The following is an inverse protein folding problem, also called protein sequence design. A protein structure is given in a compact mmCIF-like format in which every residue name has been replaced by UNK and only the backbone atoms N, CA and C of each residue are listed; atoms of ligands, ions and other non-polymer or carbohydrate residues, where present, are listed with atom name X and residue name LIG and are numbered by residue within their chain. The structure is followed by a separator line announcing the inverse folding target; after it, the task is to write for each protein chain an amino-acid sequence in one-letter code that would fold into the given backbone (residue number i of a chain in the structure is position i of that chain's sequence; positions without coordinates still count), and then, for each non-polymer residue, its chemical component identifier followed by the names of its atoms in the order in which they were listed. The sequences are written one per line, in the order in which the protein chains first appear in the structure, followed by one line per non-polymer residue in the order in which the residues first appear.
data_IF_650706291496
#
_entry.id   IF_650706291496
#
_cell.length_a   1.000
_cell.length_b   1.000
_cell.length_c   1.000
_cell.angle_alpha   90.00
_cell.angle_beta   90.00
_cell.angle_gamma   90.00
#
_symmetry.space_group_name_H-M   'P 1'
#
loop_
_entity.id
_entity.type
_entity.pdbx_description
1 polymer ?
#
# COMPACT_ATOMS: atom_id res chain seq x y z
N UNK A 1 -73.55 20.82 -20.69
CA UNK A 1 -72.87 20.34 -22.12
C UNK A 1 -72.00 20.72 -21.37
N UNK A 2 -71.35 18.91 -20.76
CA UNK A 2 -69.65 18.80 -20.58
C UNK A 2 -69.11 18.06 -21.39
N UNK A 3 -68.09 18.20 -22.69
CA UNK A 3 -66.89 17.87 -23.30
C UNK A 3 -65.97 16.61 -22.43
N UNK A 4 -66.06 15.75 -22.58
CA UNK A 4 -65.03 14.96 -21.75
C UNK A 4 -63.83 14.80 -23.26
N UNK A 5 -62.70 14.88 -22.76
CA UNK A 5 -61.81 15.43 -23.88
C UNK A 5 -61.00 13.84 -23.39
N UNK A 6 -60.99 12.89 -23.87
CA UNK A 6 -59.88 11.37 -24.36
C UNK A 6 -58.80 12.14 -24.95
N UNK A 7 -57.76 11.59 -23.38
CA UNK A 7 -55.85 11.53 -23.50
C UNK A 7 -56.01 10.02 -23.89
N UNK A 8 -55.27 10.02 -24.80
CA UNK A 8 -54.49 8.79 -25.72
C UNK A 8 -53.45 8.72 -24.51
N UNK A 9 -52.53 7.83 -23.79
CA UNK A 9 -51.94 7.24 -23.16
C UNK A 9 -50.78 7.23 -24.03
N UNK A 10 -49.71 7.12 -24.85
CA UNK A 10 -49.02 6.40 -25.37
C UNK A 10 -47.96 5.68 -24.46
N UNK A 11 -48.34 4.30 -24.07
CA UNK A 11 -47.30 3.20 -23.84
C UNK A 11 -45.76 3.17 -24.49
N UNK A 12 -44.82 4.38 -23.94
CA UNK A 12 -43.84 4.11 -24.94
C UNK A 12 -42.89 2.43 -23.98
N UNK A 13 -42.86 1.62 -24.36
CA UNK A 13 -42.19 0.23 -23.90
C UNK A 13 -40.71 0.38 -24.51
N UNK A 14 -40.48 1.04 -22.88
CA UNK A 14 -38.93 0.90 -23.19
C UNK A 14 -37.98 -1.02 -22.89
N UNK A 15 -38.17 -1.33 -24.22
CA UNK A 15 -37.01 -2.11 -24.23
C UNK A 15 -35.47 -2.26 -23.47
N UNK A 16 -35.67 -2.80 -22.48
CA UNK A 16 -34.07 -2.56 -21.82
C UNK A 16 -33.35 -3.54 -22.76
N UNK A 17 -32.47 -3.23 -22.87
CA UNK A 17 -31.48 -4.05 -24.09
C UNK A 17 -31.40 -5.45 -23.02
N UNK A 18 -31.89 -6.75 -23.83
CA UNK A 18 -31.29 -7.81 -22.80
C UNK A 18 -29.56 -8.13 -22.89
N UNK A 19 -29.45 -8.22 -21.74
CA UNK A 19 -27.82 -7.97 -21.31
C UNK A 19 -27.21 -9.30 -21.73
N UNK A 20 -26.91 -9.43 -23.01
CA UNK A 20 -26.05 -10.58 -23.86
C UNK A 20 -25.47 -11.48 -22.71
N UNK A 21 -25.69 -12.41 -22.34
CA UNK A 21 -24.87 -13.22 -21.29
C UNK A 21 -23.62 -13.32 -22.41
N UNK A 22 -22.78 -12.52 -22.47
CA UNK A 22 -21.42 -13.27 -22.65
C UNK A 22 -20.97 -14.82 -22.54
N UNK A 23 -20.89 -16.02 -23.09
CA UNK A 23 -20.55 -16.98 -22.73
C UNK A 23 -18.95 -16.77 -22.50
N UNK A 24 -18.99 -17.33 -21.45
CA UNK A 24 -17.31 -17.80 -20.65
C UNK A 24 -16.69 -18.23 -21.83
N UNK A 25 -15.38 -18.12 -22.16
CA UNK A 25 -14.43 -18.45 -23.16
C UNK A 25 -14.27 -19.94 -22.49
N UNK A 26 -13.62 -20.92 -22.72
CA UNK A 26 -13.09 -21.61 -22.71
C UNK A 26 -12.09 -22.07 -22.56
N UNK A 27 -11.26 -21.03 -23.33
CA UNK A 27 -10.04 -20.94 -23.00
C UNK A 27 -9.13 -20.62 -21.81
N UNK A 28 -10.09 -19.85 -21.35
CA UNK A 28 -9.36 -18.77 -20.15
C UNK A 28 -9.51 -20.04 -19.08
N UNK A 29 -10.28 -20.34 -18.84
CA UNK A 29 -10.17 -21.41 -17.72
C UNK A 29 -9.70 -22.71 -17.82
N UNK A 30 -9.14 -23.00 -19.32
CA UNK A 30 -8.19 -24.30 -19.95
C UNK A 30 -6.69 -23.36 -19.24
N UNK A 31 -6.48 -22.04 -19.49
CA UNK A 31 -5.36 -21.43 -19.03
C UNK A 31 -4.94 -21.42 -17.51
N UNK A 32 -5.90 -20.57 -16.56
CA UNK A 32 -5.95 -20.72 -15.64
C UNK A 32 -5.92 -22.10 -14.72
N UNK A 33 -6.48 -22.94 -15.38
CA UNK A 33 -6.22 -24.73 -15.11
C UNK A 33 -4.75 -24.73 -14.89
N UNK A 34 -4.35 -24.21 -16.12
CA UNK A 34 -2.77 -24.75 -16.18
C UNK A 34 -1.74 -23.71 -15.79
N UNK A 35 -2.10 -22.71 -15.56
CA UNK A 35 -1.38 -21.24 -14.63
C UNK A 35 -1.52 -21.23 -13.48
N UNK A 36 -2.61 -21.54 -12.69
CA UNK A 36 -2.64 -21.38 -11.17
C UNK A 36 -2.27 -22.53 -10.64
N UNK A 37 -1.33 -22.37 -9.48
CA UNK A 37 -0.68 -22.97 -8.81
C UNK A 37 -1.54 -22.82 -7.27
N UNK A 38 -1.60 -24.31 -6.38
CA UNK A 38 -2.54 -24.39 -5.04
C UNK A 38 -1.36 -23.86 -4.12
N UNK A 39 -1.20 -23.15 -3.69
CA UNK A 39 -0.99 -22.32 -2.36
C UNK A 39 -1.49 -22.98 -0.79
N UNK A 40 -0.81 -23.69 -0.06
CA UNK A 40 -0.75 -23.83 1.60
C UNK A 40 -1.13 -23.59 2.09
N UNK A 41 -2.11 -23.46 2.95
CA UNK A 41 -2.78 -22.82 4.13
C UNK A 41 -1.41 -22.94 5.59
N UNK A 42 -0.22 -23.12 5.10
CA UNK A 42 1.00 -23.33 6.57
C UNK A 42 1.29 -21.61 6.84
N UNK A 43 1.20 -21.64 7.94
CA UNK A 43 1.53 -20.29 8.40
C UNK A 43 2.82 -20.34 8.83
N UNK A 44 3.55 -21.29 9.19
CA UNK A 44 4.84 -21.11 9.43
C UNK A 44 6.29 -22.23 9.46
N UNK A 45 5.94 -23.22 8.32
CA UNK A 45 6.22 -24.12 7.70
C UNK A 45 8.17 -23.68 7.67
N UNK A 46 8.67 -23.80 7.32
CA UNK A 46 10.25 -23.61 6.83
C UNK A 46 10.66 -24.21 5.30
N UNK A 47 9.06 -25.10 5.10
CA UNK A 47 8.62 -25.69 3.99
C UNK A 47 7.84 -24.92 2.98
N UNK A 48 8.72 -24.03 2.15
CA UNK A 48 8.58 -23.23 0.83
C UNK A 48 7.88 -23.68 -0.53
N UNK A 49 7.86 -25.07 -0.76
CA UNK A 49 7.77 -25.58 -1.75
C UNK A 49 6.47 -25.41 -2.85
N UNK A 50 5.77 -25.35 -2.22
CA UNK A 50 4.22 -24.68 -2.60
C UNK A 50 4.70 -23.34 -3.59
N UNK A 51 5.58 -22.26 -3.16
CA UNK A 51 6.09 -21.15 -3.24
C UNK A 51 6.69 -21.02 -4.34
N UNK A 52 7.55 -22.18 -5.06
CA UNK A 52 7.82 -22.49 -6.33
C UNK A 52 7.77 -21.71 -7.26
N UNK A 53 6.11 -21.61 -8.19
CA UNK A 53 5.62 -20.57 -8.79
C UNK A 53 5.34 -19.32 -8.62
N UNK A 54 5.52 -18.67 -7.51
CA UNK A 54 5.81 -17.70 -6.94
C UNK A 54 7.38 -17.51 -7.29
N UNK A 55 8.13 -17.76 -6.57
CA UNK A 55 9.51 -17.79 -6.71
C UNK A 55 10.39 -17.61 -8.35
N UNK A 56 9.48 -18.57 -9.27
CA UNK A 56 9.58 -18.59 -10.68
C UNK A 56 9.15 -17.02 -11.05
N UNK A 57 7.92 -16.91 -10.65
CA UNK A 57 7.51 -15.53 -11.64
C UNK A 57 8.18 -13.94 -11.08
N UNK A 58 8.76 -14.05 -10.03
CA UNK A 58 9.63 -13.43 -9.58
C UNK A 58 11.08 -12.91 -10.02
N UNK A 59 11.60 -14.11 -10.29
CA UNK A 59 13.07 -14.39 -10.36
C UNK A 59 14.24 -13.44 -10.28
N UNK A 60 13.67 -12.40 -11.97
CA UNK A 60 14.43 -11.39 -12.24
C UNK A 60 13.92 -9.70 -11.54
N UNK A 61 13.14 -9.87 -10.70
CA UNK A 61 12.74 -8.79 -9.80
C UNK A 61 13.63 -8.40 -8.72
N UNK A 62 13.63 -6.86 -8.37
CA UNK A 62 14.40 -6.48 -7.89
C UNK A 62 13.15 -5.63 -6.09
N UNK A 63 12.17 -5.30 -6.91
CA UNK A 63 11.07 -4.72 -6.31
C UNK A 63 9.68 -5.48 -6.06
N UNK A 64 9.87 -5.87 -5.24
CA UNK A 64 7.89 -6.85 -4.62
C UNK A 64 7.04 -6.27 -3.40
N UNK A 65 5.88 -5.40 -4.38
CA UNK A 65 5.05 -4.95 -4.07
C UNK A 65 4.36 -6.00 -3.72
N UNK A 66 3.48 -5.97 -2.45
CA UNK A 66 2.56 -6.90 -1.77
C UNK A 66 1.18 -5.76 -1.38
N UNK A 67 0.21 -6.00 -1.89
CA UNK A 67 -0.47 -5.12 -1.21
C UNK A 67 -1.51 -6.14 -0.49
N UNK A 68 -2.68 -5.38 -0.20
CA UNK A 68 -4.11 -5.96 0.94
C UNK A 68 -4.95 -4.91 0.18
N UNK A 69 -6.18 -5.37 0.19
CA UNK A 69 -6.99 -4.78 0.21
C UNK A 69 -7.90 -4.12 0.81
N UNK A 70 -8.05 -4.63 2.53
CA UNK A 70 -8.39 -3.62 3.75
C UNK A 70 -6.62 -4.07 4.48
N UNK A 71 -6.43 -3.19 5.13
CA UNK A 71 -5.97 -3.34 6.38
C UNK A 71 -6.24 -4.69 7.44
N UNK A 72 -7.28 -4.55 7.24
CA UNK A 72 -8.51 -5.62 8.57
C UNK A 72 -7.87 -7.12 8.03
N UNK A 73 -7.12 -7.55 7.25
CA UNK A 73 -6.89 -9.25 6.67
C UNK A 73 -6.35 -9.62 7.67
N UNK A 74 -6.01 -10.51 8.55
CA UNK A 74 -5.57 -11.60 9.63
C UNK A 74 -4.73 -12.41 8.23
N UNK A 75 -5.75 -13.84 7.65
CA UNK A 75 -4.93 -14.24 6.93
C UNK A 75 -4.18 -14.06 5.88
N UNK A 76 -4.30 -12.57 5.27
CA UNK A 76 -3.79 -12.19 3.94
C UNK A 76 -2.17 -11.68 4.66
N UNK A 77 -2.17 -10.82 6.03
CA UNK A 77 -1.14 -10.14 6.62
C UNK A 77 -0.33 -11.83 7.10
N UNK A 78 -0.59 -12.60 7.21
CA UNK A 78 -0.10 -14.05 7.75
C UNK A 78 0.37 -14.93 6.21
N UNK A 79 -0.27 -14.89 5.01
CA UNK A 79 0.42 -15.01 3.80
C UNK A 79 1.46 -14.07 3.47
N UNK A 80 1.02 -12.62 3.63
CA UNK A 80 1.70 -11.87 3.16
C UNK A 80 3.66 -11.93 4.36
N UNK A 81 3.67 -12.26 5.69
CA UNK A 81 4.75 -12.40 6.59
C UNK A 81 5.38 -13.92 5.74
N UNK A 82 4.73 -14.80 5.60
CA UNK A 82 5.13 -16.01 5.24
C UNK A 82 6.18 -16.01 3.87
N UNK A 83 5.74 -14.91 2.90
CA UNK A 83 6.37 -14.48 1.84
C UNK A 83 7.53 -13.57 2.03
N UNK A 84 7.35 -12.82 2.92
CA UNK A 84 8.56 -11.84 3.54
C UNK A 84 9.72 -12.42 4.27
N UNK A 85 9.72 -13.71 4.36
CA UNK A 85 10.67 -14.71 4.97
C UNK A 85 11.19 -15.72 3.81
N UNK A 86 10.09 -16.02 2.86
CA UNK A 86 10.57 -17.07 1.43
C UNK A 86 11.39 -15.92 0.99
N UNK A 87 10.80 -14.44 0.66
CA UNK A 87 11.68 -13.63 -0.47
C UNK A 87 13.24 -13.20 0.52
N UNK A 88 13.35 -12.78 1.81
CA UNK A 88 14.40 -13.08 2.16
C UNK A 88 15.08 -14.38 1.86
N UNK A 89 14.94 -15.58 2.60
CA UNK A 89 15.47 -16.52 2.70
C UNK A 89 15.68 -17.25 1.47
N UNK A 90 15.40 -17.21 0.74
CA UNK A 90 15.42 -17.90 -0.48
C UNK A 90 15.87 -17.17 -2.04
N UNK A 91 15.48 -15.64 -1.88
CA UNK A 91 15.57 -15.06 -2.94
C UNK A 91 16.29 -13.45 -2.61
N UNK A 92 17.10 -13.35 -1.59
CA UNK A 92 18.23 -12.51 -0.78
C UNK A 92 17.57 -11.09 -0.89
N UNK A 93 16.10 -10.92 -0.81
CA UNK A 93 15.49 -9.58 -0.49
C UNK A 93 16.20 -9.00 0.80
N UNK A 94 16.17 -8.07 0.83
CA UNK A 94 17.30 -7.51 2.36
C UNK A 94 16.37 -5.99 3.00
N UNK A 95 15.60 -5.45 2.22
CA UNK A 95 14.58 -4.61 2.82
C UNK A 95 13.44 -4.36 2.79
N UNK A 96 12.30 -4.67 4.17
CA UNK A 96 10.84 -4.45 4.17
C UNK A 96 10.76 -3.30 4.12
N UNK A 97 10.09 -2.12 3.37
CA UNK A 97 9.23 -1.20 3.36
C UNK A 97 7.63 -1.62 3.87
N UNK A 98 6.99 -0.79 5.07
CA UNK A 98 5.99 -0.88 5.19
C UNK A 98 4.91 0.91 4.93
N UNK A 99 4.00 0.54 4.52
CA UNK A 99 3.00 1.93 4.77
C UNK A 99 2.63 2.00 6.09
N UNK A 100 3.97 2.70 6.69
CA UNK A 100 3.94 3.27 7.90
C UNK A 100 4.98 4.54 8.10
N UNK A 101 5.10 5.43 9.01
CA UNK A 101 5.50 7.11 8.94
C UNK A 101 6.90 6.71 8.37
N UNK A 102 7.38 7.02 7.51
CA UNK A 102 8.95 7.33 7.31
C UNK A 102 9.91 7.54 8.23
N UNK A 103 9.96 8.46 9.47
CA UNK A 103 10.61 8.86 10.80
C UNK A 103 10.49 7.32 11.64
N UNK A 104 9.39 7.25 11.96
CA UNK A 104 8.91 6.58 13.07
C UNK A 104 9.55 5.21 12.69
N UNK A 105 9.26 4.98 11.68
CA UNK A 105 9.77 3.06 11.62
C UNK A 105 11.21 3.42 11.42
N UNK A 106 11.96 4.27 10.84
CA UNK A 106 14.09 4.61 11.41
C UNK A 106 13.88 4.94 12.31
N UNK A 107 13.36 5.24 13.18
CA UNK A 107 13.70 5.40 14.44
C UNK A 107 13.46 3.95 15.30
N UNK A 108 11.92 3.13 14.86
CA UNK A 108 12.38 1.97 15.33
C UNK A 108 13.61 1.15 14.59
N UNK A 109 13.93 1.38 13.91
CA UNK A 109 15.26 0.20 12.96
C UNK A 109 16.43 1.11 14.20
N UNK A 110 16.34 1.86 13.84
CA UNK A 110 17.74 2.77 14.99
C UNK A 110 17.79 2.28 16.26
N UNK A 111 17.12 2.41 16.91
CA UNK A 111 16.91 1.87 18.36
C UNK A 111 16.32 0.51 19.14
N UNK A 112 16.35 -0.40 17.73
CA UNK A 112 16.09 -1.50 18.30
C UNK A 112 17.30 -2.44 19.01
N UNK A 113 17.31 -3.03 19.97
CA UNK A 113 17.89 -3.73 20.83
C UNK A 113 17.40 -4.75 21.60
N UNK A 114 18.01 -5.76 22.33
CA UNK A 114 17.75 -6.82 23.20
C UNK A 114 16.35 -6.43 23.97
N UNK A 115 16.44 -5.48 24.85
CA UNK A 115 15.47 -5.08 25.65
C UNK A 115 14.86 -4.14 24.72
N UNK A 116 14.79 -3.37 23.59
CA UNK A 116 13.52 -2.64 22.89
C UNK A 116 13.70 -2.82 21.94
N UNK A 117 12.73 -4.20 21.67
CA UNK A 117 12.40 -4.99 20.28
C UNK A 117 11.82 -3.90 19.14
N UNK A 118 11.41 -4.92 18.03
CA UNK A 118 10.60 -4.04 17.03
C UNK A 118 9.31 -4.40 17.87
N UNK A 119 9.26 -5.20 18.00
CA UNK A 119 7.78 -5.73 18.18
C UNK A 119 7.22 -4.31 19.69
N UNK A 120 8.11 -4.35 20.63
CA UNK A 120 7.40 -3.72 21.96
C UNK A 120 7.44 -1.83 21.21
N UNK A 121 8.28 -1.57 20.19
CA UNK A 121 8.22 -0.23 19.61
C UNK A 121 7.21 0.06 18.96
N UNK A 122 6.51 -1.11 18.01
CA UNK A 122 5.68 -1.12 17.04
C UNK A 122 4.05 -0.38 17.23
N UNK A 123 3.77 -0.73 18.83
CA UNK A 123 2.20 0.13 19.34
C UNK A 123 2.76 1.71 19.26
N UNK A 124 1.67 2.33 18.52
CA UNK A 124 1.41 3.79 18.43
C UNK A 124 2.87 4.44 17.41
N UNK A 125 4.06 3.52 16.94
CA UNK A 125 4.70 4.12 15.93
C UNK A 125 4.30 3.32 14.22
N UNK A 126 3.94 2.00 14.50
CA UNK A 126 3.72 1.81 12.89
C UNK A 126 2.14 1.68 13.10
N UNK A 127 1.28 1.55 12.08
CA UNK A 127 -0.03 1.53 11.38
C UNK A 127 -0.58 0.41 12.61
N UNK A 128 -1.91 0.95 13.59
CA UNK A 128 -2.18 0.11 14.25
C UNK A 128 -2.35 -1.40 14.13
N UNK A 129 -3.10 -1.41 13.12
CA UNK A 129 -3.42 -2.72 12.91
C UNK A 129 -2.49 -3.72 12.85
N UNK A 130 -1.52 -3.05 11.71
CA UNK A 130 0.20 -3.87 12.00
C UNK A 130 0.38 -4.12 13.06
N UNK A 131 0.41 -3.19 14.03
CA UNK A 131 1.35 -3.53 14.78
C UNK A 131 0.32 -4.22 15.84
N UNK A 132 -0.87 -4.37 16.39
CA UNK A 132 -1.61 -4.99 16.57
C UNK A 132 -1.77 -6.42 15.91
N UNK A 133 -1.58 -6.90 14.81
CA UNK A 133 -1.78 -8.00 14.38
C UNK A 133 -0.90 -9.59 15.06
N UNK A 134 -0.98 -10.62 15.36
CA UNK A 134 -0.67 -11.56 15.50
C UNK A 134 0.24 -11.84 14.25
N UNK A 135 -0.10 -11.99 13.01
CA UNK A 135 0.76 -12.28 12.05
C UNK A 135 2.29 -11.34 11.82
N UNK A 136 1.49 -10.23 12.00
CA UNK A 136 2.59 -9.03 12.11
C UNK A 136 3.58 -9.23 13.19
N UNK A 137 3.10 -9.03 14.39
CA UNK A 137 3.74 -9.28 15.69
C UNK A 137 4.85 -10.78 15.87
N UNK A 138 4.69 -11.43 14.84
CA UNK A 138 5.61 -12.79 14.50
C UNK A 138 6.63 -12.36 13.34
N UNK A 139 5.91 -11.73 12.45
CA UNK A 139 7.17 -10.77 11.36
C UNK A 139 8.26 -9.91 12.51
N UNK A 140 7.41 -8.96 12.56
CA UNK A 140 8.43 -8.26 13.78
C UNK A 140 9.48 -9.01 14.88
N UNK A 141 9.13 -10.07 15.09
CA UNK A 141 10.58 -10.99 16.17
C UNK A 141 11.15 -11.61 15.06
N UNK A 142 10.63 -12.10 13.53
CA UNK A 142 11.70 -12.35 12.77
C UNK A 142 12.82 -11.40 12.39
N UNK A 143 11.72 -10.26 12.37
CA UNK A 143 12.71 -9.00 11.75
C UNK A 143 13.60 -8.84 12.89
N UNK A 144 13.76 -8.87 14.43
CA UNK A 144 14.82 -8.89 15.14
C UNK A 144 15.59 -9.50 15.40
N UNK A 145 15.41 -11.05 15.11
CA UNK A 145 16.54 -12.32 14.70
C UNK A 145 17.46 -11.90 13.90
N UNK A 146 16.88 -11.67 12.95
CA UNK A 146 17.33 -11.68 11.22
C UNK A 146 18.63 -10.59 11.83
N UNK A 147 17.95 -9.52 12.44
CA UNK A 147 18.67 -8.12 13.20
C UNK A 147 19.97 -8.27 13.32
N UNK A 148 20.16 -9.32 14.50
CA UNK A 148 21.14 -10.11 15.33
C UNK A 148 22.06 -10.48 14.47
N UNK A 149 21.53 -10.96 13.28
CA UNK A 149 22.05 -12.39 12.94
C UNK A 149 23.44 -11.58 11.74
N UNK A 150 23.87 -12.42 10.21
CA UNK A 150 24.58 -11.99 9.64
C UNK A 150 23.83 -11.31 8.06
N UNK A 151 22.79 -11.45 8.06
CA UNK A 151 21.99 -11.35 6.90
C UNK A 151 20.50 -11.00 7.53
N UNK A 152 20.95 -9.13 8.05
CA UNK A 152 19.59 -8.34 8.21
C UNK A 152 18.78 -8.03 7.19
N UNK A 153 17.25 -8.69 7.70
CA UNK A 153 16.08 -8.10 6.75
C UNK A 153 15.67 -6.73 7.04
N UNK A 154 15.97 -5.47 7.06
CA UNK A 154 16.09 -4.19 7.03
C UNK A 154 14.55 -3.86 7.02
N UNK A 155 14.28 -3.11 8.37
CA UNK A 155 12.84 -2.48 8.03
C UNK A 155 13.02 -1.31 8.13
N UNK A 156 12.05 -0.38 7.06
CA UNK A 156 11.82 0.85 6.90
C UNK A 156 10.65 1.42 6.43
N UNK A 157 10.26 2.16 6.69
CA UNK A 157 8.52 3.37 6.31
C UNK A 157 8.80 4.01 4.85
N UNK A 158 7.45 4.11 4.48
CA UNK A 158 7.50 5.61 3.20
C UNK A 158 6.34 6.41 3.32
N UNK A 159 5.65 5.98 4.57
CA UNK A 159 4.38 6.93 4.43
C UNK A 159 4.64 8.23 5.00
N UNK A 160 4.46 9.85 4.21
CA UNK A 160 4.68 10.47 4.56
C UNK A 160 3.65 11.32 5.81
N UNK A 161 2.86 10.31 6.38
CA UNK A 161 2.17 10.31 7.95
C UNK A 161 2.93 10.61 8.69
N UNK A 162 3.09 11.37 9.52
CA UNK A 162 4.24 11.42 10.89
C UNK A 162 3.32 11.80 12.48
N UNK A 163 2.62 10.34 12.46
CA UNK A 163 1.47 10.18 13.17
C UNK A 163 1.81 9.26 14.48
N UNK A 164 3.02 8.89 14.17
CA UNK A 164 3.68 7.96 15.41
C UNK A 164 4.26 8.97 16.56
N UNK A 165 4.11 7.63 17.38
CA UNK A 165 4.89 8.43 18.86
C UNK A 165 6.37 9.06 18.91
N UNK A 166 6.60 8.41 17.86
CA UNK A 166 8.28 9.04 18.12
C UNK A 166 8.18 10.37 17.42
N UNK A 167 8.09 10.22 16.27
CA UNK A 167 7.17 11.25 15.68
C UNK A 167 6.98 12.78 15.92
N UNK A 168 5.99 12.56 17.16
CA UNK A 168 5.49 13.53 17.99
C UNK A 168 6.46 13.80 19.15
N UNK A 169 7.64 12.78 19.58
CA UNK A 169 8.21 13.50 20.50
C UNK A 169 9.49 13.58 20.49
N UNK A 170 10.17 13.29 19.04
CA UNK A 170 11.34 13.17 18.68
C UNK A 170 12.00 14.65 17.39
N UNK A 171 11.07 13.98 16.37
CA UNK A 171 11.56 14.16 15.34
C UNK A 171 11.60 15.71 14.72
N UNK A 172 10.99 16.46 15.39
CA UNK A 172 11.69 18.10 15.55
C UNK A 172 12.52 18.64 16.16
N UNK A 173 13.28 17.63 17.47
CA UNK A 173 14.14 18.16 17.56
C UNK A 173 15.43 17.22 16.80
N UNK A 174 15.50 16.47 15.98
CA UNK A 174 16.11 15.80 15.09
C UNK A 174 15.83 16.25 14.36
N UNK A 175 15.58 17.10 13.38
CA UNK A 175 15.66 17.96 12.56
C UNK A 175 16.71 19.33 13.15
N UNK A 176 16.07 19.57 13.91
CA UNK A 176 16.79 21.08 15.04
C UNK A 176 18.28 20.74 15.12
N UNK A 177 18.43 19.46 15.40
CA UNK A 177 19.76 18.96 15.20
C UNK A 177 20.50 18.84 14.58
N UNK A 178 20.16 18.09 13.15
CA UNK A 178 20.69 18.11 12.04
C UNK A 178 20.83 19.39 10.86
N UNK A 179 20.09 20.10 11.61
CA UNK A 179 20.00 21.45 10.83
C UNK A 179 21.41 22.37 11.28
N UNK A 180 21.68 21.69 12.81
CA UNK A 180 22.71 22.79 13.18
C UNK A 180 23.86 21.83 12.91
N UNK A 181 24.61 20.29 12.78
CA UNK A 181 25.41 19.31 11.79
C UNK A 181 25.51 20.14 10.60
N UNK A 182 24.51 20.64 9.93
CA UNK A 182 24.79 21.27 8.34
C UNK A 182 24.96 22.88 8.38
N UNK A 183 25.47 23.15 9.99
CA UNK A 183 25.83 24.64 9.53
C UNK A 183 24.52 25.37 9.38
N UNK A 184 23.38 25.20 9.60
CA UNK A 184 22.31 25.96 8.78
C UNK A 184 21.51 26.22 10.52
N UNK A 185 22.55 26.88 11.82
CA UNK A 185 21.84 26.78 12.74
C UNK A 185 20.99 28.00 12.45
N UNK A 186 20.60 29.08 12.23
CA UNK A 186 19.96 30.59 11.59
C UNK A 186 18.49 30.20 11.43
N UNK A 187 18.94 28.82 10.53
CA UNK A 187 17.08 27.95 10.71
C UNK A 187 16.47 27.65 11.86
N UNK A 188 17.17 26.62 12.66
CA UNK A 188 16.86 26.10 13.88
C UNK A 188 16.43 27.51 15.03
N UNK A 189 16.96 28.36 15.13
CA UNK A 189 17.13 29.68 15.99
C UNK A 189 16.04 30.74 15.51
N UNK A 190 15.78 30.40 14.07
CA UNK A 190 14.72 31.35 13.23
C UNK A 190 13.47 31.95 14.59
N UNK A 191 13.11 32.75 14.05
CA UNK A 191 12.05 33.64 15.40
C UNK A 191 10.37 32.76 15.25
N UNK A 192 10.53 31.87 13.47
CA UNK A 192 9.07 31.35 13.33
C UNK A 192 9.13 29.83 13.86
N UNK A 193 10.20 29.16 14.09
CA UNK A 193 10.88 28.02 14.15
C UNK A 193 10.28 27.47 15.20
N UNK A 194 9.41 28.32 16.78
CA UNK A 194 8.63 27.92 17.26
C UNK A 194 7.05 28.20 16.94
N UNK A 195 6.84 28.70 15.87
CA UNK A 195 5.35 28.20 15.41
C UNK A 195 5.26 27.38 14.48
N UNK A 196 6.53 27.21 13.91
CA UNK A 196 6.37 25.92 12.85
C UNK A 196 6.37 24.73 13.62
N UNK A 197 6.87 24.71 14.62
CA UNK A 197 7.06 23.27 15.47
C UNK A 197 5.78 23.12 16.14
N UNK A 198 4.70 24.23 16.37
CA UNK A 198 3.72 24.09 17.16
C UNK A 198 2.66 23.21 16.42
N UNK A 199 2.63 23.83 14.50
CA UNK A 199 1.75 23.73 13.81
C UNK A 199 2.23 22.65 13.31
N UNK A 200 3.38 21.72 13.34
CA UNK A 200 3.74 20.52 12.69
C UNK A 200 3.21 19.75 13.81
N UNK A 201 3.68 19.62 14.93
CA UNK A 201 3.36 18.93 16.24
C UNK A 201 1.56 18.79 15.95
N UNK A 202 0.92 20.09 15.63
CA UNK A 202 -0.62 19.36 15.77
C UNK A 202 -0.77 18.99 14.45
N UNK A 203 -0.45 18.91 13.20
CA UNK A 203 -0.53 18.12 12.27
C UNK A 203 -0.04 16.28 12.55
N UNK A 204 0.82 16.04 13.52
CA UNK A 204 1.19 14.70 13.96
C UNK A 204 0.09 14.48 14.72
N UNK A 205 -0.50 15.41 15.33
CA UNK A 205 -2.10 14.58 16.35
C UNK A 205 -2.89 14.60 15.49
N UNK A 206 -2.61 14.63 14.40
CA UNK A 206 -3.52 14.63 13.46
C UNK A 206 -4.47 15.85 13.42
N UNK A 207 -4.43 16.77 13.74
CA UNK A 207 -4.80 18.05 13.72
C UNK A 207 -5.41 18.80 12.23
N UNK A 208 -6.26 18.82 11.69
CA UNK A 208 -6.72 19.47 10.48
C UNK A 208 -7.15 20.89 10.61
N UNK A 209 -6.99 21.38 11.66
CA UNK A 209 -7.44 22.67 11.84
C UNK A 209 -6.42 23.75 10.85
N UNK A 210 -6.73 24.87 10.09
CA UNK A 210 -5.86 25.45 8.95
C UNK A 210 -5.77 26.53 10.06
N UNK A 211 -4.40 26.92 9.63
CA UNK A 211 -4.28 28.24 10.73
C UNK A 211 -4.55 29.03 9.58
N UNK A 212 -4.95 30.39 9.68
CA UNK A 212 -4.93 31.71 8.79
C UNK A 212 -3.65 31.82 7.67
N UNK A 213 -4.41 32.05 6.94
CA UNK A 213 -3.61 32.28 5.14
C UNK A 213 -2.46 32.77 5.40
N UNK A 214 -2.41 34.08 6.26
CA UNK A 214 -1.09 34.16 6.17
C UNK A 214 0.17 33.59 6.84
N UNK A 215 -0.12 32.88 8.02
CA UNK A 215 0.36 31.95 8.81
C UNK A 215 0.77 30.82 7.78
N UNK A 216 -0.06 30.19 7.24
CA UNK A 216 -0.23 29.13 6.16
C UNK A 216 1.13 29.55 5.25
N UNK A 217 1.18 31.18 4.51
CA UNK A 217 2.41 31.00 3.71
C UNK A 217 3.55 31.39 4.41
N UNK A 218 3.74 31.81 5.37
CA UNK A 218 4.95 31.87 6.45
C UNK A 218 5.29 30.21 6.90
N UNK A 219 4.27 29.43 6.89
CA UNK A 219 4.97 28.33 6.75
C UNK A 219 5.18 27.34 5.91
N UNK A 220 4.60 27.40 4.76
CA UNK A 220 5.06 27.21 3.50
C UNK A 220 6.38 27.63 2.71
N UNK A 221 6.67 29.09 3.31
CA UNK A 221 8.37 29.86 2.94
C UNK A 221 9.05 29.35 3.81
N UNK A 222 8.84 29.09 4.97
CA UNK A 222 9.91 28.18 6.08
C UNK A 222 10.53 26.93 5.44
N UNK A 223 9.07 26.33 4.97
CA UNK A 223 9.35 24.64 4.56
C UNK A 223 10.36 24.63 3.29
N UNK A 224 10.16 25.91 2.43
CA UNK A 224 11.11 26.06 1.31
C UNK A 224 12.81 26.24 1.51
N UNK A 225 12.75 26.85 2.74
CA UNK A 225 13.96 27.52 3.97
C UNK A 225 14.39 25.74 3.93
N UNK A 226 13.74 24.97 5.15
CA UNK A 226 13.72 24.24 5.29
C UNK A 226 14.87 22.96 4.32
N UNK A 227 14.13 22.85 3.33
CA UNK A 227 14.36 21.83 2.06
C UNK A 227 15.52 22.65 1.18
N UNK A 228 15.72 23.44 1.11
CA UNK A 228 17.29 24.14 0.67
C UNK A 228 18.33 23.94 1.36
N UNK A 229 18.00 23.95 3.08
CA UNK A 229 18.97 23.42 3.88
C UNK A 229 19.47 21.99 3.89
N UNK A 230 19.03 21.24 2.71
CA UNK A 230 19.66 19.75 2.66
C UNK A 230 19.57 19.74 1.40
N UNK A 231 20.39 20.14 0.95
CA UNK A 231 21.08 19.96 -0.80
C UNK A 231 21.72 18.56 -0.99
N UNK A 232 22.60 18.14 -0.34
CA UNK A 232 23.26 16.61 -0.73
C UNK A 232 22.31 15.77 -0.61
N UNK A 233 22.60 14.87 -1.62
CA UNK A 233 22.66 13.47 -1.29
C UNK A 233 22.37 12.71 -0.18
N UNK A 234 23.93 12.86 0.70
CA UNK A 234 23.97 12.13 1.94
C UNK A 234 22.74 12.76 2.68
N UNK A 235 22.42 13.84 2.49
CA UNK A 235 21.32 14.41 3.16
C UNK A 235 19.41 13.95 3.40
N UNK A 236 19.49 13.44 1.99
CA UNK A 236 18.37 12.97 1.34
C UNK A 236 17.17 12.48 2.05
N UNK A 237 17.34 11.96 3.62
CA UNK A 237 16.58 11.55 4.39
C UNK A 237 15.18 12.65 4.84
N UNK A 238 16.62 13.63 5.47
CA UNK A 238 16.01 14.89 5.64
C UNK A 238 15.03 15.82 4.73
N UNK A 239 15.87 15.80 3.40
CA UNK A 239 14.95 16.02 2.50
C UNK A 239 13.25 15.96 2.62
N UNK A 240 13.77 14.20 2.35
CA UNK A 240 12.34 13.71 2.69
C UNK A 240 11.24 13.67 3.69
N UNK A 241 11.98 13.72 4.98
CA UNK A 241 11.67 14.33 5.80
C UNK A 241 10.52 15.76 6.03
N UNK A 242 11.09 16.37 5.56
CA UNK A 242 10.88 17.85 5.17
C UNK A 242 9.08 18.11 4.22
N UNK A 243 9.72 17.38 3.32
CA UNK A 243 8.42 17.09 1.90
C UNK A 243 7.55 16.61 2.58
N UNK A 244 8.07 15.43 3.20
CA UNK A 244 6.32 14.67 3.99
C UNK A 244 5.79 15.83 4.81
N UNK A 245 6.26 16.45 5.64
CA UNK A 245 6.02 17.52 6.44
C UNK A 245 4.67 18.21 5.95
N UNK A 246 5.61 19.14 4.83
CA UNK A 246 5.01 19.92 3.74
C UNK A 246 3.37 19.20 3.03
N UNK A 247 3.35 17.86 2.56
CA UNK A 247 2.42 16.92 1.98
C UNK A 247 1.22 17.10 2.77
N UNK A 248 1.51 16.70 4.42
CA UNK A 248 0.56 16.49 5.26
C UNK A 248 0.26 17.89 6.10
N UNK A 249 0.66 18.69 5.84
CA UNK A 249 0.32 20.09 6.42
C UNK A 249 -0.75 20.43 4.70
N UNK A 250 -0.44 20.48 3.46
CA UNK A 250 -1.30 20.76 2.37
C UNK A 250 -2.49 19.93 2.37
N UNK A 251 -2.24 18.34 2.65
CA UNK A 251 -3.37 17.36 2.97
C UNK A 251 -4.46 18.19 3.93
N UNK A 252 -4.15 18.42 4.92
CA UNK A 252 -4.91 18.41 6.39
C UNK A 252 -5.55 19.95 6.09
N UNK A 253 -4.84 21.15 5.34
CA UNK A 253 -5.13 22.21 5.70
C UNK A 253 -6.21 22.37 3.97
N UNK A 254 -5.87 21.61 3.00
CA UNK A 254 -6.07 22.08 1.88
C UNK A 254 -6.72 21.06 0.97
N UNK A 255 -7.33 20.04 2.05
CA UNK A 255 -8.47 19.15 1.72
C UNK A 255 -7.96 18.09 0.58
N UNK A 256 -6.45 18.18 0.15
CA UNK A 256 -6.24 17.43 -0.80
C UNK A 256 -5.53 16.26 -0.73
N UNK A 257 -6.41 15.14 -0.48
CA UNK A 257 -5.97 13.42 -0.08
C UNK A 257 -4.96 12.98 -0.88
N UNK A 258 -5.05 13.33 -2.62
CA UNK A 258 -4.56 12.94 -3.93
C UNK A 258 -2.78 12.56 -3.42
N UNK A 259 -2.71 13.67 -2.93
CA UNK A 259 -1.08 13.76 -3.49
C UNK A 259 -0.14 12.50 -2.07
N UNK A 260 -0.40 12.08 -1.04
CA UNK A 260 -0.09 11.11 0.12
C UNK A 260 0.27 9.94 -1.16
N UNK A 261 -0.23 9.13 -1.78
CA UNK A 261 -0.25 8.17 -2.88
C UNK A 261 1.55 8.36 -3.47
N UNK A 262 1.51 9.67 -4.14
CA UNK A 262 2.82 9.80 -4.90
C UNK A 262 4.04 10.34 -4.13
N UNK A 263 3.60 11.05 -2.85
CA UNK A 263 4.61 11.29 -1.56
C UNK A 263 5.38 10.05 -1.17
N UNK A 264 4.51 9.18 -1.17
CA UNK A 264 4.56 7.88 -0.41
C UNK A 264 6.05 6.78 -1.56
N UNK A 265 5.19 7.37 -2.99
CA UNK A 265 6.29 6.75 -4.09
C UNK A 265 7.70 7.30 -3.82
N UNK A 266 7.29 8.51 -4.02
CA UNK A 266 8.58 9.58 -3.99
C UNK A 266 9.94 9.62 -2.82
N UNK A 267 9.28 9.03 -1.41
CA UNK A 267 9.71 8.89 -0.19
C UNK A 267 10.69 7.46 -0.76
N UNK A 268 9.93 6.41 -1.18
CA UNK A 268 10.26 5.05 -1.56
C UNK A 268 11.69 5.07 -2.97
N UNK A 269 11.09 6.04 -3.62
CA UNK A 269 12.24 5.73 -4.70
C UNK A 269 13.37 6.59 -4.08
N UNK A 270 13.66 7.74 -3.23
CA UNK A 270 14.62 8.19 -2.55
C UNK A 270 15.34 7.10 -1.97
N UNK A 271 14.45 6.56 -1.17
CA UNK A 271 15.55 5.23 -0.21
C UNK A 271 16.18 4.39 -1.47
N UNK A 272 14.93 3.75 -2.16
CA UNK A 272 16.02 3.01 -3.47
C UNK A 272 17.05 3.51 -4.30
N UNK A 273 16.99 4.68 -4.29
CA UNK A 273 18.82 5.84 -4.91
C UNK A 273 19.76 5.75 -4.43
N UNK A 274 19.31 6.22 -2.72
CA UNK A 274 20.33 7.04 -2.33
C UNK A 274 20.66 5.98 -1.03
N UNK A 275 19.90 5.01 -0.45
CA UNK A 275 20.27 4.21 0.85
C UNK A 275 20.28 2.71 0.25
N UNK A 276 18.96 2.33 -1.03
CA UNK A 276 18.98 0.74 -1.01
C UNK A 276 19.58 0.32 -2.46
N UNK A 277 20.78 1.44 -3.40
CA UNK A 277 20.59 1.47 -4.27
C UNK A 277 20.89 0.03 -4.91
N UNK A 278 21.29 -0.94 -4.61
CA UNK A 278 21.59 -2.27 -4.76
C UNK A 278 21.49 -3.20 -4.46
N UNK A 279 19.87 -3.45 -3.51
CA UNK A 279 19.39 -4.30 -2.73
C UNK A 279 17.69 -4.70 -2.99
N UNK A 280 17.28 -6.21 -2.98
CA UNK A 280 15.95 -6.26 -3.76
C UNK A 280 15.23 -5.65 -2.40
N UNK A 281 14.36 -5.34 -2.51
CA UNK A 281 12.95 -4.84 -1.90
C UNK A 281 12.02 -5.09 -1.42
N UNK A 282 11.34 -5.28 -0.58
CA UNK A 282 9.63 -5.90 -0.60
C UNK A 282 9.04 -4.50 0.28
N UNK A 283 7.85 -4.52 -0.79
CA UNK A 283 7.18 -3.02 0.15
C UNK A 283 5.67 -3.54 0.36
N UNK A 284 5.38 -3.40 1.30
CA UNK A 284 4.26 -3.96 2.30
C UNK A 284 3.08 -2.65 2.29
N UNK A 285 1.77 -2.92 1.75
CA UNK A 285 0.88 -1.14 1.58
C UNK A 285 -0.82 -2.09 1.12
N UNK A 286 -1.32 -0.92 1.37
CA UNK A 286 -3.05 -1.33 0.57
C UNK A 286 -2.58 -0.88 -0.63
N UNK A 287 -3.44 -1.65 -1.48
CA UNK A 287 -3.62 -1.86 -2.85
C UNK A 287 -4.42 -0.46 -3.24
N UNK A 288 -4.34 0.73 -2.76
CA UNK A 288 -4.68 1.93 -3.90
C UNK A 288 -3.73 2.83 -3.81
N UNK A 289 -2.44 2.23 -2.85
CA UNK A 289 -1.18 3.15 -3.10
C UNK A 289 -0.23 2.04 -4.43
N UNK A 290 -0.64 0.36 -3.92
CA UNK A 290 0.53 -0.61 -4.89
C UNK A 290 0.30 -0.81 -6.24
N UNK A 291 -0.98 -0.93 -6.39
CA UNK A 291 -1.18 -1.07 -7.71
C UNK A 291 -0.82 0.00 -9.02
N UNK A 292 -0.98 -0.52 -10.49
CA UNK A 292 0.28 0.32 -11.19
C UNK A 292 -1.14 1.81 -11.65
N UNK A 293 -2.53 1.02 -12.09
CA UNK A 293 -3.48 2.64 -12.08
C UNK A 293 -3.77 2.85 -10.87
N UNK A 294 -3.19 3.59 -10.81
CA UNK A 294 -3.68 4.60 -9.32
C UNK A 294 -4.40 5.96 -10.22
N UNK A 295 -4.91 6.72 -8.90
CA UNK A 295 -5.88 7.91 -9.62
C UNK A 295 -4.64 8.71 -10.41
N UNK A 296 -5.27 9.00 -11.80
CA UNK A 296 -4.59 9.42 -12.96
C UNK A 296 -3.86 10.78 -13.13
N UNK A 297 -4.40 11.42 -11.90
CA UNK A 297 -3.63 12.92 -12.16
C UNK A 297 -2.02 13.44 -11.59
N UNK A 298 -1.96 12.53 -10.15
CA UNK A 298 -0.78 12.52 -9.81
C UNK A 298 -0.02 11.63 -9.61
N UNK A 299 0.05 10.23 -10.01
CA UNK A 299 0.44 8.95 -10.02
C UNK A 299 0.45 8.62 -8.20
N UNK A 300 0.46 7.10 -8.62
CA UNK A 300 0.51 6.84 -7.26
C UNK A 300 2.14 6.01 -6.78
N UNK A 301 2.17 5.51 -5.84
CA UNK A 301 3.17 5.08 -5.79
C UNK A 301 3.56 3.36 -6.57
N UNK A 302 2.59 2.71 -6.69
CA UNK A 302 2.58 1.56 -7.81
C UNK A 302 2.96 1.91 -8.94
N UNK A 303 2.58 2.97 -9.77
CA UNK A 303 3.00 3.59 -10.97
C UNK A 303 4.51 4.28 -11.40
N UNK A 304 4.33 5.09 -10.35
CA UNK A 304 6.10 5.66 -9.96
C UNK A 304 7.07 4.50 -9.95
N UNK A 305 6.53 3.92 -9.27
CA UNK A 305 7.83 2.08 -9.02
C UNK A 305 7.92 1.75 -10.49
N UNK A 306 6.82 0.74 -10.92
CA UNK A 306 6.55 0.36 -12.22
C UNK A 306 7.44 1.17 -13.57
N UNK A 307 7.04 2.41 -13.06
CA UNK A 307 7.17 3.51 -14.59
C UNK A 307 9.35 3.33 -14.18
N UNK A 308 9.85 3.71 -13.25
CA UNK A 308 10.90 3.40 -13.12
C UNK A 308 11.51 2.27 -13.18
N UNK A 309 11.04 1.31 -12.62
CA UNK A 309 12.16 -0.46 -12.89
C UNK A 309 11.29 -1.29 -13.57
N UNK A 310 10.51 -1.03 -14.40
CA UNK A 310 9.39 -1.73 -15.39
C UNK A 310 9.61 -3.51 -15.34
N UNK A 311 10.09 -4.08 -15.70
CA UNK A 311 10.36 -5.61 -15.72
C UNK A 311 10.74 -5.88 -14.07
N UNK A 312 12.11 -4.82 -13.15
CA UNK A 312 12.39 -5.21 -12.68
C UNK A 312 11.97 -5.11 -11.08
N UNK A 313 10.31 -4.58 -11.09
CA UNK A 313 9.23 -4.58 -10.33
C UNK A 313 8.15 -5.73 -10.42
N UNK A 314 7.66 -5.81 -9.24
CA UNK A 314 6.61 -7.08 -9.58
C UNK A 314 5.07 -6.97 -8.37
N UNK A 315 4.59 -6.62 -9.09
CA UNK A 315 3.38 -6.17 -8.21
C UNK A 315 2.31 -7.26 -7.52
N UNK A 316 2.26 -7.34 -6.29
CA UNK A 316 1.26 -8.81 -6.19
C UNK A 316 0.13 -8.16 -5.31
N UNK A 317 -1.26 -8.81 -5.77
CA UNK A 317 -2.39 -8.80 -5.60
C UNK A 317 -3.03 -9.77 -4.55
N UNK A 318 -3.86 -9.22 -3.34
CA UNK A 318 -4.13 -10.46 -2.80
C UNK A 318 -5.89 -10.23 -2.65
N UNK A 319 -6.42 -11.17 -2.78
CA UNK A 319 -8.14 -11.34 -2.95
C UNK A 319 -8.51 -12.24 -2.78
N UNK A 320 -10.07 -12.32 -2.41
CA UNK A 320 -10.85 -13.33 -1.62
C UNK A 320 -12.66 -12.80 -1.67
N UNK A 321 -13.45 -13.85 -2.16
CA UNK A 321 -14.64 -13.68 -2.23
C UNK A 321 -15.67 -14.18 -1.42
N UNK A 322 -15.16 -14.41 0.02
CA UNK A 322 -15.92 -14.93 0.89
C UNK A 322 -15.25 -14.44 2.11
N UNK A 323 -15.83 -14.58 3.83
CA UNK A 323 -15.38 -14.42 4.54
C UNK A 323 -15.39 -12.88 5.19
N UNK A 324 -14.79 -12.17 5.91
CA UNK A 324 -15.00 -10.74 6.65
C UNK A 324 -13.18 -10.09 6.98
N UNK A 325 -13.20 -8.90 7.07
CA UNK A 325 -12.43 -8.22 7.18
C UNK A 325 -12.71 -6.97 8.54
N UNK A 326 -11.60 -6.49 9.34
CA UNK A 326 -11.94 -5.74 10.07
C UNK A 326 -12.01 -4.42 9.04
N UNK A 327 -13.24 -3.48 9.34
CA UNK A 327 -13.59 -2.14 8.42
C UNK A 327 -13.01 -1.06 9.68
N UNK A 328 -11.61 -0.56 9.53
CA UNK A 328 -11.54 0.37 10.50
C UNK A 328 -12.14 1.70 10.30
N UNK A 329 -12.67 1.86 9.07
CA UNK A 329 -13.59 3.89 9.35
C UNK A 329 -15.29 3.27 10.04
N UNK A 330 -15.57 2.27 10.06
CA UNK A 330 -16.56 2.03 11.38
C UNK A 330 -16.70 0.82 12.44
N UNK A 331 -15.23 0.75 12.78
CA UNK A 331 -14.95 -0.19 13.81
C UNK A 331 -15.49 -1.77 13.46
N UNK A 332 -15.62 -2.01 12.33
CA UNK A 332 -16.62 -3.42 12.70
C UNK A 332 -15.89 -4.68 11.57
N UNK A 333 -16.24 -5.64 12.15
CA UNK A 333 -16.56 -6.98 11.18
C UNK A 333 -17.17 -6.81 10.03
N UNK A 334 -16.56 -6.48 8.99
CA UNK A 334 -17.68 -6.54 7.65
C UNK A 334 -17.49 -7.37 6.69
N UNK A 335 -18.42 -8.28 6.03
CA UNK A 335 -18.29 -9.20 5.30
C UNK A 335 -17.86 -9.25 3.72
N UNK A 336 -16.63 -9.96 3.45
CA UNK A 336 -16.77 -10.01 1.65
C UNK A 336 -17.42 -9.92 1.40
N UNK A 337 -17.75 -8.88 0.35
CA UNK A 337 -19.04 -8.74 -0.85
C UNK A 337 -18.71 -9.99 -1.74
N UNK A 338 -19.63 -10.66 -2.16
CA UNK A 338 -19.57 -11.86 -2.92
C UNK A 338 -19.81 -11.12 -3.99
N UNK A 339 -18.31 -11.41 -5.31
CA UNK A 339 -18.00 -10.99 -6.45
C UNK A 339 -19.11 -11.75 -7.59
N UNK A 340 -19.24 -10.60 -8.94
CA UNK A 340 -20.26 -11.16 -9.91
C UNK A 340 -19.74 -12.34 -10.56
N UNK A 341 -20.52 -13.19 -11.33
CA UNK A 341 -19.96 -14.79 -11.57
C UNK A 341 -18.68 -14.26 -12.72
N UNK A 342 -18.41 -13.04 -13.29
CA UNK A 342 -17.44 -12.73 -14.42
C UNK A 342 -16.30 -12.21 -14.03
N UNK A 343 -16.11 -12.11 -12.60
CA UNK A 343 -15.18 -11.49 -12.06
C UNK A 343 -13.71 -12.40 -11.67
N UNK A 344 -12.91 -11.63 -11.80
CA UNK A 344 -11.73 -12.80 -11.97
C UNK A 344 -11.10 -13.64 -10.24
N UNK A 345 -11.74 -12.91 -9.64
CA UNK A 345 -12.37 -14.12 -8.15
C UNK A 345 -12.80 -14.96 -8.37
N UNK A 346 -13.59 -15.04 -9.01
CA UNK A 346 -15.19 -16.06 -8.98
C UNK A 346 -14.53 -17.26 -10.10
N UNK A 347 -14.04 -16.69 -10.86
CA UNK A 347 -12.72 -18.08 -11.57
C UNK A 347 -11.65 -18.40 -10.98
N UNK A 348 -10.70 -17.69 -9.99
CA UNK A 348 -9.96 -18.20 -9.05
C UNK A 348 -10.42 -19.20 -7.84
N UNK A 349 -11.68 -19.02 -7.64
CA UNK A 349 -12.14 -19.80 -6.18
C UNK A 349 -12.68 -21.24 -6.99
N UNK A 350 -12.43 -21.58 -8.22
CA UNK A 350 -12.81 -22.99 -8.28
C UNK A 350 -11.25 -23.45 -9.00
N UNK A 351 -10.06 -22.84 -8.13
CA UNK A 351 -8.80 -23.57 -8.51
C UNK A 351 -8.42 -24.22 -7.90
N UNK A 352 -7.74 -25.10 -7.66
CA UNK A 352 -7.40 -26.09 -6.53
C UNK A 352 -6.89 -25.50 -5.14
N UNK A 353 -7.02 -25.64 -4.00
CA UNK A 353 -6.40 -25.01 -2.64
C UNK A 353 -6.97 -24.55 -1.94
N UNK A 354 -6.81 -24.16 -0.43
CA UNK A 354 -7.49 -23.15 0.43
C UNK A 354 -6.61 -21.68 -0.54
N UNK A 355 -5.39 -21.33 -0.81
CA UNK A 355 -5.12 -20.57 -1.44
C UNK A 355 -4.52 -20.86 -2.77
N UNK A 356 -4.49 -19.61 -3.68
CA UNK A 356 -3.62 -20.08 -5.03
C UNK A 356 -3.36 -18.78 -5.53
N UNK A 357 -1.94 -18.96 -6.90
CA UNK A 357 -1.45 -18.09 -7.11
C UNK A 357 -1.03 -18.07 -9.19
N UNK A 358 -1.29 -17.47 -8.97
CA UNK A 358 -1.57 -17.22 -10.81
C UNK A 358 -0.59 -16.08 -10.92
N UNK A 359 0.01 -15.97 -12.22
CA UNK A 359 1.17 -15.14 -12.54
C UNK A 359 0.73 -14.42 -14.21
N UNK A 360 0.35 -13.63 -14.53
CA UNK A 360 -0.02 -12.76 -15.00
C UNK A 360 0.59 -12.79 -16.42
N UNK A 361 1.56 -11.84 -15.70
CA UNK A 361 2.81 -11.97 -16.81
C UNK A 361 2.67 -13.17 -18.17
N UNK A 362 2.42 -14.16 -17.68
CA UNK A 362 2.16 -15.02 -18.69
C UNK A 362 0.92 -15.35 -19.65
N UNK A 363 0.03 -14.92 -19.31
CA UNK A 363 -1.17 -14.24 -20.19
C UNK A 363 -0.88 -14.21 -21.62
N UNK A 364 -1.34 -15.20 -22.14
CA UNK A 364 -0.96 -14.60 -23.96
C UNK A 364 -1.82 -13.45 -23.95
N UNK A 365 -1.20 -12.92 -25.53
CA UNK A 365 -2.00 -11.35 -25.95
C UNK A 365 -3.46 -11.44 -26.27
N UNK A 366 -3.97 -12.75 -26.81
CA UNK A 366 -5.23 -12.75 -27.25
C UNK A 366 -6.00 -12.95 -26.33
N UNK A 367 -6.04 -13.59 -25.07
CA UNK A 367 -6.79 -13.56 -24.24
C UNK A 367 -6.92 -11.96 -23.05
N UNK A 368 -5.48 -11.24 -23.09
CA UNK A 368 -5.47 -9.86 -22.22
C UNK A 368 -6.51 -8.75 -23.16
N UNK A 369 -6.97 -9.06 -24.46
CA UNK A 369 -7.53 -8.26 -25.31
C UNK A 369 -9.39 -9.06 -24.97
N UNK A 370 -9.59 -10.15 -24.57
CA UNK A 370 -10.74 -10.89 -24.33
C UNK A 370 -11.63 -9.90 -23.16
N UNK A 371 -12.20 -8.91 -23.77
CA UNK A 371 -13.15 -8.20 -22.97
C UNK A 371 -14.34 -8.86 -22.35
N UNK A 372 -14.56 -10.33 -22.39
CA UNK A 372 -15.60 -10.89 -21.84
C UNK A 372 -15.01 -11.54 -20.19
N UNK A 373 -13.48 -11.14 -20.11
CA UNK A 373 -12.94 -11.02 -18.71
C UNK A 373 -12.47 -9.69 -17.88
N UNK A 374 -13.66 -8.59 -18.18
CA UNK A 374 -13.18 -7.15 -17.98
C UNK A 374 -13.51 -7.67 -16.29
N UNK A 375 -12.96 -8.26 -15.33
CA UNK A 375 -12.95 -8.35 -14.20
C UNK A 375 -12.48 -7.20 -13.72
N UNK A 376 -13.34 -6.73 -13.03
CA UNK A 376 -13.03 -5.48 -12.13
C UNK A 376 -12.03 -6.10 -11.01
N UNK A 377 -10.44 -5.38 -10.86
CA UNK A 377 -10.30 -5.67 -9.50
C UNK A 377 -11.49 -4.95 -8.51
N UNK A 378 -12.09 -5.90 -8.09
CA UNK A 378 -13.37 -5.18 -7.08
C UNK A 378 -12.65 -5.18 -6.12
N UNK A 379 -12.50 -3.92 -5.65
CA UNK A 379 -12.35 -3.83 -3.81
C UNK A 379 -13.50 -4.04 -3.38
N UNK A 380 -14.02 -5.13 -2.19
CA UNK A 380 -14.92 -4.74 -1.24
C UNK A 380 -15.35 -4.03 -0.46
N UNK A 381 -13.74 -2.77 -0.43
CA UNK A 381 -14.32 -1.38 0.38
C UNK A 381 -14.96 -0.60 -0.31
N UNK A 382 -16.35 0.19 0.49
CA UNK A 382 -17.18 0.85 0.20
C UNK A 382 -17.12 1.65 -1.06
N UNK A 383 -17.37 1.66 -2.45
CA UNK A 383 -17.11 2.49 -4.00
C UNK A 383 -17.75 3.91 -2.61
N UNK A 384 -16.69 4.87 -3.25
CA UNK A 384 -16.55 6.71 -2.77
C UNK A 384 -15.69 6.94 -1.51
N UNK A 385 -15.25 5.40 -1.18
CA UNK A 385 -14.14 6.28 -0.45
C UNK A 385 -12.59 6.29 -0.92
N UNK A 386 -12.21 5.92 -1.79
CA UNK A 386 -11.39 5.81 -3.12
C UNK A 386 -12.12 5.96 -4.52
N UNK A 387 -11.27 6.81 -5.28
CA UNK A 387 -11.67 6.27 -7.11
C UNK A 387 -11.31 5.48 -7.10
N UNK A 388 -11.95 4.21 -7.31
CA UNK A 388 -11.96 2.82 -8.03
C UNK A 388 -11.49 3.00 -9.44
N UNK A 389 -10.40 2.42 -10.12
CA UNK A 389 -10.08 2.74 -11.59
C UNK A 389 -11.58 2.46 -11.97
N UNK A 390 -12.00 3.78 -13.41
CA UNK A 390 -12.99 3.21 -13.88
C UNK A 390 -13.27 1.43 -14.70
N UNK A 391 -14.51 1.72 -14.74
CA UNK A 391 -14.99 0.14 -15.08
C UNK A 391 -14.39 -0.22 -16.21
N UNK A 392 -13.77 -1.26 -17.06
CA UNK A 392 -12.80 -1.21 -17.91
C UNK A 392 -11.47 -1.39 -17.87
N UNK A 393 -11.02 -1.03 -16.84
CA UNK A 393 -9.40 -1.21 -16.92
C UNK A 393 -9.27 -2.77 -16.56
N UNK A 394 -8.00 -3.29 -17.38
CA UNK A 394 -7.52 -4.75 -17.42
C UNK A 394 -6.91 -4.29 -16.07
N UNK A 395 -7.28 -5.46 -15.20
CA UNK A 395 -6.62 -6.23 -13.78
C UNK A 395 -5.08 -6.71 -14.00
N UNK A 396 -4.77 -7.64 -15.31
CA UNK A 396 -3.11 -7.52 -15.51
C UNK A 396 -2.23 -6.31 -15.91
N UNK A 397 -3.11 -5.23 -16.18
CA UNK A 397 -2.65 -4.25 -16.32
C UNK A 397 -2.02 -3.29 -14.82
N UNK A 398 -2.58 -3.74 -14.10
CA UNK A 398 -2.42 -3.12 -12.78
C UNK A 398 -1.66 -3.63 -11.76
N UNK A 399 -1.47 -5.18 -11.63
CA UNK A 399 -0.96 -6.28 -10.70
C UNK A 399 0.02 -7.02 -12.23
N UNK A 400 0.47 -7.56 -11.73
CA UNK A 400 1.70 -8.86 -12.39
C UNK A 400 1.14 -10.10 -11.79
N UNK A 401 0.39 -10.58 -10.46
CA UNK A 401 0.20 -12.06 -10.22
C UNK A 401 -0.54 -11.77 -8.52
N UNK A 402 -1.33 -12.20 -8.42
CA UNK A 402 -2.60 -12.61 -7.69
C UNK A 402 -2.43 -13.94 -6.69
N UNK A 403 -2.45 -13.70 -5.50
CA UNK A 403 -2.95 -14.89 -4.17
C UNK A 403 -4.82 -14.96 -4.27
N UNK A 404 -5.26 -15.73 -4.55
CA UNK A 404 -6.22 -15.55 -4.04
C UNK A 404 -6.45 -16.74 -2.84
N UNK A 405 -7.60 -16.26 -1.84
CA UNK A 405 -7.90 -16.84 -0.26
C UNK A 405 -9.21 -17.42 -1.04
N UNK A 406 -9.52 -18.45 -0.49
CA UNK A 406 -10.90 -18.95 -0.17
C UNK A 406 -11.70 -18.61 0.84
N UNK A 407 -10.96 -17.69 2.00
CA UNK A 407 -11.76 -17.18 2.63
C UNK A 407 -11.21 -16.16 3.51
N UNK A 408 -11.47 -15.14 3.52
CA UNK A 408 -10.95 -14.13 4.22
C UNK A 408 -10.88 -13.89 5.56
N UNK A 409 -10.20 -13.48 6.29
CA UNK A 409 -10.71 -13.99 8.27
C UNK A 409 -9.81 -12.46 8.65
N UNK A 410 -10.83 -11.35 9.19
CA UNK A 410 -10.44 -10.54 10.00
C UNK A 410 -9.93 -10.52 11.07
N UNK A 411 -8.71 -9.31 10.94
CA UNK A 411 -7.76 -9.15 11.74
C UNK A 411 -8.59 -8.69 13.34
N UNK A 412 -8.27 -9.04 14.23
CA UNK A 412 -8.02 -7.67 15.71
C UNK A 412 -8.11 -7.06 15.73
N UNK A 413 -8.54 -5.76 15.91
CA UNK A 413 -7.73 -4.44 16.36
C UNK A 413 -6.86 -4.52 17.72
#
# INVERSE_FOLDING_TARGET
MMQITWISGLLFALALPAAIAQTRSPEWDTWLTKNTCAITDKNASDDYADLAAFGAAIKDSRIILLDEQSHGEENVFALKARLVRYLHEKHGYQVLVLESGLYDVEHIWRTTETANTIRSQAPGNVFYLYANSPAMQGLFEYLQTQKQGNAPLILSGMDSQHTGTYARQYLLNDLKNQLNKTGNTKLGNNIFWSKFAELSLALFNMDRTAPDTKTQEQYFQFMQQLKAAFPSSEQYFWQRIVASIEDQARRYWGNRHEHRSAVMGENLLSLLQHRYANQKIIVWGHFVHLNRSGLPRHGNLGHLVSDRFKDKAYVVHFTGNKGSYYNFFNDQNTPVLSFPAKTIENHLERQPGPYNFTDWRKLPPHLKQDVSMQAALSSYIPQGLFELPEAGAHWHERVDGTFYLNKITSTKP
#
